data_IF_758901681117
#
_entry.id   IF_758901681117
#
_cell.length_a   1.000
_cell.length_b   1.000
_cell.length_c   1.000
_cell.angle_alpha   90.00
_cell.angle_beta   90.00
_cell.angle_gamma   90.00
#
_symmetry.space_group_name_H-M   'P 1'
#
loop_
_entity.id
_entity.type
_entity.pdbx_description
1 polymer ?
#
# COMPACT_ATOMS: atom_id res chain seq x y z
N UNK A 1 10.86 -1.65 19.68
CA UNK A 1 11.02 -2.23 18.01
C UNK A 1 11.09 -3.62 17.86
N UNK A 2 12.41 -4.16 18.55
CA UNK A 2 12.88 -5.67 18.73
C UNK A 2 11.54 -6.39 18.74
N UNK A 3 10.94 -6.26 20.13
CA UNK A 3 10.04 -7.43 20.62
C UNK A 3 8.84 -7.16 19.50
N UNK A 4 8.83 -6.59 18.69
CA UNK A 4 7.63 -7.06 17.80
C UNK A 4 8.45 -7.60 17.12
N UNK A 5 9.39 -7.63 15.87
CA UNK A 5 9.75 -8.23 15.26
C UNK A 5 10.45 -9.75 15.24
N UNK A 6 10.46 -10.17 16.70
CA UNK A 6 10.98 -11.65 17.85
C UNK A 6 9.34 -12.02 17.26
N UNK A 7 8.53 -11.21 17.65
CA UNK A 7 6.77 -11.57 17.50
C UNK A 7 6.18 -11.70 16.33
N UNK A 8 7.37 -11.68 15.12
CA UNK A 8 6.88 -11.79 13.59
C UNK A 8 5.81 -10.43 13.14
N UNK A 9 5.49 -9.25 14.06
CA UNK A 9 4.94 -8.51 13.96
C UNK A 9 4.89 -7.26 12.38
N UNK A 10 4.48 -6.97 11.80
CA UNK A 10 4.74 -6.19 11.01
C UNK A 10 4.46 -4.26 11.56
N UNK A 11 5.27 -4.04 11.08
CA UNK A 11 5.24 -2.71 11.44
C UNK A 11 4.57 -1.94 9.68
N UNK A 12 3.43 -1.25 10.03
CA UNK A 12 2.77 -0.06 9.06
C UNK A 12 1.90 0.51 9.89
N UNK A 13 1.85 1.57 9.39
CA UNK A 13 1.20 2.97 9.37
C UNK A 13 0.46 4.19 8.47
N UNK A 14 0.03 4.86 9.06
CA UNK A 14 -0.31 6.11 7.98
C UNK A 14 1.16 6.52 7.39
N UNK A 15 1.23 6.18 6.11
CA UNK A 15 2.12 5.93 5.18
C UNK A 15 2.35 7.50 5.16
N UNK A 16 2.62 8.53 5.40
CA UNK A 16 2.45 10.24 5.39
C UNK A 16 4.20 10.75 5.84
N UNK A 17 4.88 11.46 4.94
CA UNK A 17 5.89 12.19 5.23
C UNK A 17 5.79 13.36 6.49
N UNK A 18 4.80 13.74 6.92
CA UNK A 18 4.54 14.58 7.74
C UNK A 18 3.24 14.20 9.08
N UNK A 19 3.29 14.74 9.72
CA UNK A 19 1.98 14.43 10.83
C UNK A 19 1.84 13.04 11.00
N UNK A 20 2.24 11.71 10.92
CA UNK A 20 2.00 10.72 10.80
C UNK A 20 1.07 10.09 12.23
N UNK A 21 -0.57 10.19 11.92
CA UNK A 21 -1.03 9.95 12.94
C UNK A 21 -1.12 8.66 14.23
N UNK A 22 -0.68 7.64 13.04
CA UNK A 22 0.01 6.77 14.06
C UNK A 22 1.12 5.59 13.25
N UNK A 23 1.83 4.49 13.98
CA UNK A 23 2.49 3.60 13.64
C UNK A 23 2.28 2.37 14.61
N UNK A 24 1.93 1.11 13.76
CA UNK A 24 1.44 0.13 14.37
C UNK A 24 2.23 -1.20 13.91
N UNK A 25 2.08 -2.03 14.67
CA UNK A 25 2.99 -3.36 14.77
C UNK A 25 1.77 -4.35 15.08
N UNK A 26 1.20 -4.94 13.89
CA UNK A 26 0.33 -5.81 13.97
C UNK A 26 0.50 -7.56 13.41
N UNK A 27 -0.23 -8.53 14.04
CA UNK A 27 -0.22 -10.04 13.32
C UNK A 27 -1.77 -9.90 12.40
N UNK A 28 -1.65 -10.71 11.77
CA UNK A 28 -3.00 -11.16 10.78
C UNK A 28 -3.83 -11.82 11.72
N UNK A 29 -3.95 -11.84 12.91
CA UNK A 29 -4.69 -12.46 14.20
C UNK A 29 -6.33 -11.79 14.06
N UNK A 30 -6.37 -10.62 13.86
CA UNK A 30 -7.24 -9.68 14.48
C UNK A 30 -7.22 -8.19 14.19
N UNK A 31 -6.10 -7.83 13.53
CA UNK A 31 -5.90 -6.64 12.90
C UNK A 31 -7.09 -6.44 11.41
N UNK A 32 -7.72 -5.40 11.61
CA UNK A 32 -9.10 -5.04 10.50
C UNK A 32 -8.05 -4.60 8.99
N UNK A 33 -6.86 -4.06 9.63
CA UNK A 33 -6.38 -3.42 8.50
C UNK A 33 -4.87 -5.05 7.83
N UNK A 34 -5.13 -5.75 8.03
CA UNK A 34 -4.09 -7.26 7.90
C UNK A 34 -5.62 -7.93 7.31
N UNK A 35 -6.74 -8.09 7.86
CA UNK A 35 -7.47 -8.85 6.88
C UNK A 35 -8.13 -8.17 6.02
N UNK A 36 -7.60 -6.60 6.18
CA UNK A 36 -8.21 -6.01 4.83
C UNK A 36 -7.36 -6.35 3.58
N UNK A 37 -6.09 -6.59 3.66
CA UNK A 37 -5.25 -6.46 2.68
C UNK A 37 -5.38 -7.75 2.30
N UNK A 38 -5.45 -8.93 3.37
CA UNK A 38 -5.55 -10.58 2.83
C UNK A 38 -6.94 -10.26 1.86
N UNK A 39 -8.08 -9.89 2.50
CA UNK A 39 -9.33 -10.13 1.21
C UNK A 39 -9.45 -9.32 0.31
N UNK A 40 -8.66 -7.99 0.18
CA UNK A 40 -8.77 -6.95 -1.09
C UNK A 40 -7.23 -6.83 -1.60
N UNK A 41 -6.23 -7.31 -0.89
CA UNK A 41 -4.82 -6.60 -1.64
C UNK A 41 -4.84 -5.65 -2.37
N UNK A 42 -5.63 -6.18 -3.55
CA UNK A 42 -5.66 -5.64 -5.39
C UNK A 42 -5.86 -4.29 -5.14
N UNK A 43 -6.91 -4.08 -3.75
CA UNK A 43 -7.57 -2.32 -3.60
C UNK A 43 -6.20 -1.33 -3.05
N UNK A 44 -5.04 -1.69 -2.41
CA UNK A 44 -3.97 -1.57 -1.68
C UNK A 44 -4.59 -0.73 -0.16
N UNK A 45 -5.55 -1.84 0.52
CA UNK A 45 -5.99 -1.26 1.45
C UNK A 45 -5.07 -0.87 2.58
N UNK A 46 -3.60 -1.18 2.78
CA UNK A 46 -2.81 -1.00 3.68
C UNK A 46 -1.32 -0.39 2.65
N UNK A 47 -0.63 0.73 3.44
CA UNK A 47 0.06 0.66 2.56
C UNK A 47 1.45 0.22 2.17
N UNK A 48 1.64 -0.37 1.14
CA UNK A 48 2.97 -1.43 0.36
C UNK A 48 4.63 -1.01 0.68
N UNK A 49 5.09 -2.00 0.77
CA UNK A 49 6.40 -1.33 0.90
C UNK A 49 7.22 -1.38 -0.77
N UNK A 50 8.21 -0.60 -0.94
CA UNK A 50 8.88 -0.67 -2.94
C UNK A 50 9.41 -1.67 -2.67
N UNK A 51 9.44 -2.84 -1.91
CA UNK A 51 10.09 -4.06 -2.01
C UNK A 51 8.74 -5.42 -2.01
N UNK A 52 9.51 -6.49 -2.23
CA UNK A 52 9.04 -7.30 -3.15
C UNK A 52 9.89 -8.64 -2.49
N UNK A 53 9.32 -9.79 -1.63
CA UNK A 53 10.40 -11.05 -1.79
C UNK A 53 10.28 -11.99 -2.82
N UNK A 54 11.71 -11.98 -3.00
CA UNK A 54 11.73 -12.83 -4.26
C UNK A 54 12.18 -14.16 -3.65
N UNK A 55 11.58 -15.79 -4.05
CA UNK A 55 12.82 -16.87 -3.72
C UNK A 55 13.34 -17.34 -4.47
N UNK A 56 14.37 -17.69 -3.80
CA UNK A 56 15.89 -18.24 -4.46
C UNK A 56 15.69 -19.79 -4.39
N UNK A 57 15.38 -19.95 -5.81
CA UNK A 57 15.17 -21.62 -5.87
C UNK A 57 15.95 -22.69 -5.59
N UNK A 58 16.84 -21.95 -5.43
CA UNK A 58 18.49 -23.34 -5.09
C UNK A 58 18.54 -23.06 -3.75
N UNK A 59 18.04 -22.21 -2.85
CA UNK A 59 18.17 -22.47 -1.66
C UNK A 59 16.96 -22.85 -0.82
N UNK A 60 15.59 -22.96 -1.28
CA UNK A 60 14.35 -22.38 -0.97
C UNK A 60 14.15 -24.62 -1.12
N UNK A 61 14.69 -25.01 0.30
CA UNK A 61 13.51 -26.21 0.22
C UNK A 61 12.44 -26.62 0.80
N UNK A 62 11.42 -25.74 0.63
CA UNK A 62 9.89 -25.68 0.70
C UNK A 62 9.33 -26.23 2.17
N UNK A 63 10.27 -25.57 3.26
CA UNK A 63 9.39 -26.49 4.51
C UNK A 63 8.14 -25.34 4.95
N UNK A 64 7.65 -24.32 4.31
CA UNK A 64 6.78 -23.61 4.58
C UNK A 64 6.64 -22.30 5.78
N UNK A 65 7.70 -22.53 6.34
CA UNK A 65 7.94 -21.71 7.26
C UNK A 65 7.23 -20.08 7.18
N UNK A 66 7.81 -20.07 5.98
CA UNK A 66 7.86 -18.45 5.21
C UNK A 66 5.71 -18.27 5.06
N UNK A 67 5.18 -19.31 4.86
CA UNK A 67 3.96 -19.57 4.21
C UNK A 67 3.16 -19.29 5.62
N UNK A 68 3.50 -20.11 7.15
CA UNK A 68 2.74 -20.14 7.99
C UNK A 68 2.77 -18.04 8.77
N UNK A 69 4.29 -18.07 8.52
CA UNK A 69 4.45 -16.69 9.26
C UNK A 69 3.81 -15.28 8.22
N UNK A 70 3.48 -15.40 7.01
CA UNK A 70 2.74 -14.31 6.28
C UNK A 70 1.62 -13.81 7.11
N UNK A 71 1.56 -12.72 7.20
CA UNK A 71 0.04 -12.13 8.25
C UNK A 71 -0.95 -11.40 7.09
N UNK A 72 -0.75 -11.76 5.43
CA UNK A 72 -1.38 -11.54 4.57
C UNK A 72 -1.69 -12.62 3.85
N UNK A 73 -1.49 -14.12 4.36
CA UNK A 73 -1.10 -15.02 3.53
C UNK A 73 -1.28 -14.96 2.46
N UNK A 74 -0.32 -14.04 1.64
CA UNK A 74 0.98 -13.84 0.19
C UNK A 74 1.55 -14.96 -0.35
N UNK A 75 2.41 -15.81 0.71
CA UNK A 75 2.65 -16.70 0.56
C UNK A 75 2.35 -17.93 0.42
N UNK A 76 2.54 -18.90 -0.47
CA UNK A 76 1.86 -20.41 -0.90
C UNK A 76 3.43 -21.33 -1.45
N UNK A 77 3.10 -22.70 -1.12
CA UNK A 77 3.74 -23.87 -1.73
C UNK A 77 3.30 -24.32 -2.71
N UNK A 78 4.12 -24.38 -3.86
CA UNK A 78 3.66 -24.77 -5.26
C UNK A 78 4.94 -26.22 -5.77
N UNK A 79 4.36 -26.83 -6.27
CA UNK A 79 4.83 -28.10 -7.08
C UNK A 79 6.37 -27.36 -7.71
N UNK A 80 7.09 -28.05 -8.13
CA UNK A 80 8.32 -27.70 -8.71
C UNK A 80 7.88 -28.39 -10.38
N UNK A 81 7.22 -29.56 -10.41
CA UNK A 81 6.74 -30.34 -11.88
C UNK A 81 8.24 -30.70 -12.00
N UNK A 82 8.90 -30.82 -11.19
CA UNK A 82 10.20 -31.79 -11.75
C UNK A 82 9.97 -33.24 -11.37
N UNK A 83 10.05 -33.83 -12.82
CA UNK A 83 9.77 -35.26 -12.70
C UNK A 83 10.51 -36.30 -12.13
N UNK A 84 11.98 -35.86 -11.54
CA UNK A 84 12.89 -36.91 -10.44
C UNK A 84 12.64 -36.52 -9.12
N UNK A 85 11.72 -35.15 -8.80
CA UNK A 85 11.70 -34.57 -7.73
C UNK A 85 10.05 -34.51 -7.71
N UNK A 86 8.90 -35.03 -7.49
CA UNK A 86 7.44 -34.98 -8.10
C UNK A 86 6.85 -34.60 -6.49
N UNK A 87 7.88 -34.90 -5.48
CA UNK A 87 6.81 -34.14 -4.09
C UNK A 87 7.39 -32.97 -3.67
N UNK A 88 8.80 -32.36 -4.51
CA UNK A 88 9.70 -30.95 -4.32
C UNK A 88 8.83 -29.74 -4.35
N UNK A 89 8.58 -28.77 -3.53
CA UNK A 89 7.68 -27.53 -3.42
C UNK A 89 8.73 -26.62 -3.46
N UNK A 90 8.75 -25.42 -3.74
CA UNK A 90 8.98 -24.13 -3.81
C UNK A 90 7.99 -23.34 -2.84
N UNK A 91 8.25 -22.23 -2.26
CA UNK A 91 7.80 -21.07 -2.22
C UNK A 91 7.24 -20.21 -3.22
N UNK A 92 6.22 -19.71 -3.11
CA UNK A 92 5.54 -19.15 -4.42
C UNK A 92 5.16 -17.55 -3.30
N UNK A 93 5.50 -16.30 -4.19
CA UNK A 93 4.74 -15.05 -3.15
C UNK A 93 3.15 -14.63 -4.42
N UNK A 94 2.36 -14.36 -4.01
CA UNK A 94 1.36 -14.05 -4.41
C UNK A 94 1.29 -12.06 -3.94
N UNK A 95 2.29 -11.50 -5.24
CA UNK A 95 2.81 -10.10 -5.91
C UNK A 95 1.79 -8.85 -5.71
N UNK A 96 0.35 -9.42 -5.71
CA UNK A 96 -1.16 -8.65 -5.64
C UNK A 96 -1.25 -8.22 -4.15
N UNK A 97 -0.99 -9.58 -3.23
CA UNK A 97 -1.62 -9.33 -1.58
C UNK A 97 -0.19 -8.97 -0.51
N UNK A 98 1.23 -9.00 -1.24
CA UNK A 98 2.26 -9.12 -0.45
C UNK A 98 2.22 -7.70 -0.24
N UNK A 99 2.55 -7.33 1.40
CA UNK A 99 2.64 -6.20 1.52
C UNK A 99 4.16 -5.68 1.81
N UNK A 100 5.06 -6.54 1.02
CA UNK A 100 6.35 -6.16 1.12
C UNK A 100 7.07 -6.09 2.52
N UNK A 101 6.13 -6.43 3.40
CA UNK A 101 6.77 -6.35 4.95
C UNK A 101 8.19 -6.94 5.51
N UNK A 102 8.44 -8.20 4.78
CA UNK A 102 10.19 -8.62 5.17
C UNK A 102 9.98 -9.84 6.46
N UNK A 103 8.51 -10.31 7.03
CA UNK A 103 8.35 -11.12 7.62
C UNK A 103 9.57 -12.84 7.29
N UNK A 104 8.54 -13.08 6.23
CA UNK A 104 9.30 -13.89 5.77
C UNK A 104 10.10 -14.28 5.59
N UNK A 105 11.26 -13.10 5.00
CA UNK A 105 12.85 -13.82 5.29
C UNK A 105 13.56 -13.89 6.53
N UNK A 106 12.93 -12.85 7.31
CA UNK A 106 13.24 -13.10 8.68
C UNK A 106 13.27 -14.67 9.28
N UNK A 107 11.96 -15.02 9.20
CA UNK A 107 11.58 -16.83 9.70
C UNK A 107 12.63 -17.67 8.42
N UNK A 108 12.83 -17.66 7.51
CA UNK A 108 13.65 -18.14 6.18
C UNK A 108 14.63 -19.10 7.01
N UNK A 109 15.27 -19.77 7.67
CA UNK A 109 16.60 -20.18 7.84
C UNK A 109 17.25 -20.74 6.98
N UNK A 110 17.18 -20.60 5.89
CA UNK A 110 18.00 -21.01 4.98
C UNK A 110 18.19 -20.13 3.88
N UNK A 111 17.99 -19.09 3.99
CA UNK A 111 18.14 -17.84 2.66
C UNK A 111 17.72 -17.86 1.98
N UNK A 112 16.92 -18.64 1.77
CA UNK A 112 15.76 -18.75 0.36
C UNK A 112 15.00 -17.31 -0.45
N UNK A 113 15.01 -16.25 0.14
CA UNK A 113 14.41 -15.13 0.22
C UNK A 113 15.24 -14.26 0.22
N UNK A 114 15.15 -13.06 -0.73
CA UNK A 114 15.95 -11.88 -1.13
C UNK A 114 14.95 -11.17 -1.04
N UNK A 115 14.96 -9.08 -1.19
CA UNK A 115 13.82 -8.61 -1.47
C UNK A 115 14.78 -7.77 -2.76
N UNK A 116 13.48 -7.61 -3.68
CA UNK A 116 13.60 -6.67 -5.02
C UNK A 116 13.23 -5.42 -5.29
N UNK A 117 13.29 -4.69 -5.79
CA UNK A 117 12.36 -3.11 -5.69
C UNK A 117 11.17 -3.40 -6.34
N UNK A 118 10.13 -2.96 -5.93
CA UNK A 118 8.73 -3.27 -6.96
C UNK A 118 9.15 -1.97 -8.30
N UNK A 119 8.85 -2.60 -9.61
CA UNK A 119 9.13 -1.85 -10.86
C UNK A 119 8.12 -0.05 -10.23
N UNK A 120 7.17 -0.24 -9.57
CA UNK A 120 6.43 1.06 -9.86
C UNK A 120 6.64 1.37 -8.22
N UNK A 121 7.27 2.90 -8.02
CA UNK A 121 7.20 3.49 -6.73
C UNK A 121 6.05 3.98 -6.15
N UNK A 122 6.00 3.50 -4.80
CA UNK A 122 4.22 4.38 -3.84
C UNK A 122 5.10 6.09 -3.67
N UNK A 123 4.17 6.57 -3.70
CA UNK A 123 4.79 7.91 -3.84
C UNK A 123 4.27 8.04 -2.61
N UNK A 124 5.24 8.17 -1.43
CA UNK A 124 4.79 9.22 -0.02
C UNK A 124 3.77 9.94 -0.18
N UNK A 125 2.93 10.37 0.55
CA UNK A 125 1.75 11.52 0.61
C UNK A 125 2.58 12.33 1.53
N UNK A 126 2.64 13.81 1.27
CA UNK A 126 2.89 14.91 2.29
C UNK A 126 2.55 14.53 3.12
N UNK A 127 0.74 14.91 3.78
CA UNK A 127 0.20 14.23 5.00
C UNK A 127 -1.07 13.99 4.97
N UNK A 128 -2.29 14.21 5.86
CA UNK A 128 -3.18 12.92 5.47
C UNK A 128 -4.06 13.83 4.70
N UNK A 129 -4.10 14.72 4.58
CA UNK A 129 -5.13 15.55 3.84
C UNK A 129 -4.70 15.28 1.88
N UNK A 130 -3.37 15.01 1.70
CA UNK A 130 -3.03 14.98 0.93
C UNK A 130 -2.98 13.78 0.12
N UNK A 131 -2.79 12.69 0.64
CA UNK A 131 -3.46 11.14 1.08
C UNK A 131 -4.74 10.96 0.35
N UNK A 132 -5.68 11.73 1.50
CA UNK A 132 -7.17 11.74 0.92
C UNK A 132 -7.58 12.03 0.36
N UNK A 133 -7.16 13.54 -0.55
CA UNK A 133 -7.60 14.06 -2.01
C UNK A 133 -7.15 13.49 -2.86
N UNK A 134 -5.69 12.55 -2.93
CA UNK A 134 -5.58 11.67 -3.90
C UNK A 134 -6.30 10.42 -4.05
N UNK A 135 -6.46 9.55 -2.85
CA UNK A 135 -7.53 8.56 -3.29
C UNK A 135 -8.66 8.89 -3.62
N UNK A 136 -9.05 9.85 -3.10
CA UNK A 136 -10.88 10.43 -3.21
C UNK A 136 -10.18 11.00 -5.32
N UNK A 137 -9.48 11.38 -5.70
CA UNK A 137 -9.07 11.90 -6.82
C UNK A 137 -8.62 10.14 -8.00
N UNK A 138 -8.37 9.16 -7.53
CA UNK A 138 -7.44 7.74 -8.07
C UNK A 138 -9.63 7.47 -8.38
N UNK A 139 -10.26 7.25 -7.29
CA UNK A 139 -11.08 6.54 -7.28
C UNK A 139 -12.67 6.70 -7.91
N UNK A 140 -12.49 8.00 -8.15
CA UNK A 140 -13.74 9.06 -9.12
C UNK A 140 -14.41 9.93 -7.74
N UNK A 141 -13.84 9.67 -6.49
CA UNK A 141 -14.59 9.71 -5.53
C UNK A 141 -14.79 11.48 -4.87
N UNK A 142 -13.57 12.47 -5.46
CA UNK A 142 -13.44 13.68 -5.43
C UNK A 142 -14.77 14.75 -4.81
N UNK A 143 -15.88 14.85 -5.68
CA UNK A 143 -16.85 14.91 -5.46
C UNK A 143 -17.81 14.67 -4.73
N UNK A 144 -17.31 13.28 -3.71
CA UNK A 144 -18.35 12.95 -2.69
C UNK A 144 -17.46 13.72 -1.58
N UNK A 145 -16.50 13.22 -1.17
CA UNK A 145 -14.94 14.18 -0.69
C UNK A 145 -15.53 15.05 -0.06
N UNK A 146 -15.90 16.11 -1.20
CA UNK A 146 -16.29 17.90 -0.99
C UNK A 146 -17.72 18.08 -0.61
N UNK A 147 -18.59 16.93 -1.44
CA UNK A 147 -20.07 17.80 -1.34
C UNK A 147 -20.85 16.82 0.11
N UNK A 148 -20.67 15.46 -0.07
CA UNK A 148 -21.29 14.86 0.54
C UNK A 148 -20.42 14.63 2.32
N UNK A 149 -19.01 14.28 2.33
CA UNK A 149 -18.89 14.93 3.92
C UNK A 149 -18.77 16.10 4.45
N UNK A 150 -19.36 16.70 4.45
CA UNK A 150 -19.55 18.21 4.82
C UNK A 150 -18.22 19.43 4.40
N UNK A 151 -17.05 18.50 3.64
CA UNK A 151 -15.64 19.54 3.86
C UNK A 151 -16.07 21.18 3.30
N UNK A 152 -16.88 21.33 2.56
CA UNK A 152 -17.70 22.65 2.67
C UNK A 152 -18.22 23.86 3.41
N UNK A 153 -18.40 23.08 4.72
CA UNK A 153 -18.76 23.53 5.66
C UNK A 153 -17.90 24.05 6.52
N UNK A 154 -16.98 24.00 6.40
CA UNK A 154 -15.48 24.36 6.78
C UNK A 154 -14.56 24.85 5.83
N UNK A 155 -14.67 26.24 5.98
CA UNK A 155 -13.91 27.08 4.98
C UNK A 155 -12.42 26.85 4.98
N UNK A 156 -11.94 26.08 6.30
CA UNK A 156 -10.51 25.72 6.75
C UNK A 156 -9.96 24.26 5.72
N UNK A 157 -10.91 23.37 5.81
CA UNK A 157 -10.78 22.16 5.44
C UNK A 157 -11.17 22.12 3.78
N UNK A 158 -11.76 23.06 3.43
CA UNK A 158 -11.61 23.47 1.60
C UNK A 158 -10.71 23.98 1.41
N UNK A 159 -10.07 25.06 2.28
CA UNK A 159 -8.86 25.88 1.95
C UNK A 159 -7.87 24.51 1.85
N UNK A 160 -7.75 23.43 2.96
CA UNK A 160 -6.67 22.64 2.58
C UNK A 160 -6.74 21.54 1.74
N UNK A 161 -8.09 21.29 1.30
CA UNK A 161 -8.42 20.53 0.01
C UNK A 161 -7.72 21.15 -1.54
N UNK A 162 -8.94 22.22 -1.31
CA UNK A 162 -8.05 22.85 -2.94
C UNK A 162 -6.48 23.02 -2.55
N UNK A 163 -5.62 23.53 -1.53
CA UNK A 163 -4.78 23.48 -1.62
C UNK A 163 -4.06 22.37 -1.98
N UNK A 164 -4.35 21.64 -1.39
CA UNK A 164 -3.97 19.98 -2.10
C UNK A 164 -3.72 20.24 -3.86
N UNK A 165 -5.02 20.16 -4.30
CA UNK A 165 -5.46 20.02 -5.60
C UNK A 165 -4.66 20.79 -6.62
N UNK A 166 -4.52 22.15 -6.34
CA UNK A 166 -3.61 23.21 -6.90
C UNK A 166 -2.31 22.66 -6.73
N UNK A 167 -1.19 22.36 -6.17
CA UNK A 167 -0.40 21.72 -5.74
C UNK A 167 -0.03 20.28 -6.61
N UNK A 168 -0.93 19.12 -6.86
CA UNK A 168 -0.94 17.68 -7.78
C UNK A 168 -0.54 18.30 -8.86
N UNK A 169 0.10 17.34 -9.48
CA UNK A 169 0.85 17.10 -10.81
C UNK A 169 0.06 17.53 -11.97
N UNK A 170 0.22 17.98 -12.92
CA UNK A 170 -1.16 18.23 -14.46
C UNK A 170 -1.90 16.94 -14.56
N UNK A 171 -1.67 15.97 -14.95
CA UNK A 171 -2.56 14.50 -14.92
C UNK A 171 -3.32 14.55 -14.10
N UNK A 172 -3.04 14.66 -12.70
CA UNK A 172 -4.05 14.38 -11.43
C UNK A 172 -4.59 15.62 -11.47
N UNK A 173 -4.75 17.10 -11.30
CA UNK A 173 -5.54 17.89 -11.88
C UNK A 173 -6.19 17.91 -12.51
N UNK A 174 -6.03 17.58 -13.69
CA UNK A 174 -6.91 17.03 -14.59
C UNK A 174 -7.83 16.60 -14.27
N UNK A 175 -7.51 15.19 -14.02
CA UNK A 175 -8.18 14.33 -13.73
C UNK A 175 -9.82 15.13 -11.76
N UNK A 176 -9.26 15.76 -11.48
CA UNK A 176 -9.70 16.69 -10.10
C UNK A 176 -10.48 17.54 -10.48
N UNK A 177 -10.20 17.95 -11.94
CA UNK A 177 -10.92 19.11 -12.62
C UNK A 177 -12.31 18.70 -13.50
N UNK A 178 -12.12 17.40 -13.67
CA UNK A 178 -13.63 16.52 -14.31
C UNK A 178 -14.17 16.41 -13.77
N UNK A 179 -13.57 15.98 -12.43
CA UNK A 179 -14.64 14.85 -11.28
C UNK A 179 -15.36 15.99 -10.80
N UNK A 180 -14.97 17.65 -10.50
CA UNK A 180 -15.51 18.48 -9.76
C UNK A 180 -16.79 19.47 -11.04
N UNK A 181 -16.69 19.14 -12.23
CA UNK A 181 -17.39 20.05 -13.18
C UNK A 181 -17.51 21.17 -12.82
N UNK A 182 -16.64 22.29 -12.39
CA UNK A 182 -16.60 23.38 -11.55
C UNK A 182 -16.10 24.14 -12.59
N UNK A 183 -16.61 25.38 -12.92
CA UNK A 183 -16.01 26.13 -13.99
C UNK A 183 -14.77 27.06 -12.71
N UNK A 184 -15.33 27.17 -11.54
CA UNK A 184 -14.27 28.37 -10.50
C UNK A 184 -13.13 27.39 -10.43
N UNK A 185 -12.80 26.15 -10.05
CA UNK A 185 -12.08 25.03 -10.22
C UNK A 185 -11.20 24.92 -11.09
N UNK A 186 -11.55 24.99 -12.00
CA UNK A 186 -11.34 24.96 -13.94
C UNK A 186 -10.39 26.07 -14.02
N UNK A 187 -11.03 27.37 -13.57
CA UNK A 187 -10.37 29.04 -13.82
C UNK A 187 -9.01 29.07 -12.76
N UNK A 188 -9.06 28.33 -11.77
CA UNK A 188 -8.53 28.73 -10.41
C UNK A 188 -6.90 28.02 -11.00
N UNK A 189 -7.53 26.34 -11.44
CA UNK A 189 -6.15 25.39 -11.76
C UNK A 189 -6.00 25.50 -13.20
N UNK A 190 -6.07 25.92 -14.35
CA UNK A 190 -5.66 26.83 -15.39
C UNK A 190 -4.89 28.43 -14.53
N UNK A 191 -5.37 29.01 -13.67
CA UNK A 191 -4.46 30.91 -13.20
C UNK A 191 -2.80 29.88 -12.24
N UNK A 192 -3.41 29.45 -11.71
CA UNK A 192 -2.26 28.73 -10.34
C UNK A 192 -1.89 27.36 -10.21
N UNK A 193 -1.63 26.94 -11.14
CA UNK A 193 -1.57 25.54 -11.25
C UNK A 193 -0.11 25.35 -12.34
N UNK A 194 0.49 26.57 -12.54
CA UNK A 194 1.29 26.42 -13.59
C UNK A 194 2.50 26.66 -12.98
N UNK A 195 2.51 27.18 -11.67
CA UNK A 195 3.72 27.22 -10.74
C UNK A 195 4.54 26.43 -9.75
#
# INVERSE_FOLDING_TARGET
>A
LQQAQERNLVQFGENAREGVNFICNCCGCCCEAMIAARKFGMLNPVHTTNFLPVVEEGSCNGCGKCVNACPVEAMTLVSTNDPNHPKMKKAKVDEDICLGCGVCLRTCGHDGLSLRSRPERVITPLNSTHRVVMMAIERGDLQNLIFDNRVLWNHRALAAVLGVILRLPPLKRAMASEQFKSRYVENLITRFGSR
#
